data_IF_023956182323
#
_entry.id   IF_023956182323
#
_cell.length_a   1.000
_cell.length_b   1.000
_cell.length_c   1.000
_cell.angle_alpha   90.00
_cell.angle_beta   90.00
_cell.angle_gamma   90.00
#
_symmetry.space_group_name_H-M   'P 1'
#
loop_
_entity.id
_entity.type
_entity.pdbx_description
1 polymer ?
#
# COMPACT_ATOMS: atom_id res chain seq x y z
N UNK A 1 -2.12 32.15 73.21
CA UNK A 1 -1.87 32.39 72.03
C UNK A 1 -2.59 31.94 71.26
N UNK A 2 -4.00 32.60 70.52
CA UNK A 2 -5.32 32.02 69.89
C UNK A 2 -4.32 32.32 68.18
N UNK A 3 -4.26 31.07 67.63
CA UNK A 3 -3.98 30.82 66.19
C UNK A 3 -5.36 31.85 65.73
N UNK A 4 -4.69 33.22 64.85
CA UNK A 4 -5.63 33.05 63.63
C UNK A 4 -5.55 32.58 62.52
N UNK A 5 -6.62 31.38 62.27
CA UNK A 5 -6.31 30.55 61.37
C UNK A 5 -7.14 31.48 59.76
N UNK A 6 -6.13 32.46 59.03
CA UNK A 6 -6.74 33.02 57.93
C UNK A 6 -7.62 32.24 56.44
N UNK A 7 -8.85 32.16 56.91
CA UNK A 7 -9.49 31.28 56.18
C UNK A 7 -10.08 32.62 54.93
N UNK A 8 -8.88 32.00 53.85
CA UNK A 8 -8.94 32.39 52.43
C UNK A 8 -10.83 32.15 52.34
N UNK A 9 -11.20 33.29 51.11
CA UNK A 9 -12.86 33.58 50.66
C UNK A 9 -12.79 31.66 49.80
N UNK A 10 -14.01 31.39 49.96
CA UNK A 10 -14.14 30.48 48.99
C UNK A 10 -14.33 30.39 47.49
N UNK A 11 -13.57 29.66 47.36
CA UNK A 11 -12.97 30.63 45.68
C UNK A 11 -14.36 29.52 44.77
N UNK A 12 -15.06 30.52 44.24
CA UNK A 12 -16.31 30.38 43.65
C UNK A 12 -15.99 28.68 42.44
N UNK A 13 -16.64 27.62 42.53
CA UNK A 13 -16.58 26.70 42.11
C UNK A 13 -16.30 26.97 40.46
N UNK A 14 -16.29 27.34 39.82
CA UNK A 14 -16.70 28.10 38.39
C UNK A 14 -15.22 27.89 37.82
N UNK A 15 -14.36 29.20 38.64
CA UNK A 15 -12.90 29.41 38.80
C UNK A 15 -11.99 28.43 38.64
N UNK A 16 -12.27 27.65 39.39
CA UNK A 16 -11.34 26.45 39.26
C UNK A 16 -11.63 25.01 38.20
N UNK A 17 -12.46 25.03 37.49
CA UNK A 17 -13.31 23.94 37.12
C UNK A 17 -12.35 24.12 35.65
N UNK A 18 -12.18 23.12 35.47
CA UNK A 18 -10.94 22.74 33.76
C UNK A 18 -11.90 22.89 32.57
N UNK A 19 -11.87 23.51 31.76
CA UNK A 19 -12.31 22.97 30.22
C UNK A 19 -12.37 21.77 29.82
N UNK A 20 -13.44 20.90 29.47
CA UNK A 20 -13.17 19.52 28.81
C UNK A 20 -12.49 19.24 28.01
N UNK A 21 -11.41 18.26 27.74
CA UNK A 21 -10.47 17.98 26.60
C UNK A 21 -11.33 17.83 25.45
N UNK A 22 -11.32 17.99 24.56
CA UNK A 22 -11.84 18.29 23.47
C UNK A 22 -11.13 17.08 22.36
N UNK A 23 -9.47 17.16 22.53
CA UNK A 23 -8.55 16.13 21.60
C UNK A 23 -8.53 15.15 22.14
N UNK A 24 -9.02 14.05 23.01
CA UNK A 24 -8.62 13.00 23.35
C UNK A 24 -8.65 12.18 22.20
N UNK A 25 -7.55 11.50 21.79
CA UNK A 25 -7.15 10.57 20.68
C UNK A 25 -6.26 9.22 21.13
N UNK A 26 -6.45 8.42 20.19
CA UNK A 26 -5.55 6.76 20.40
C UNK A 26 -4.76 6.50 19.07
N UNK A 27 -3.89 5.50 19.44
CA UNK A 27 -3.37 5.32 18.68
C UNK A 27 -2.85 3.38 18.83
N UNK A 28 -3.69 2.74 18.05
CA UNK A 28 -3.50 1.29 18.01
C UNK A 28 -2.16 0.72 17.76
N UNK A 29 -1.39 -0.18 18.49
CA UNK A 29 -0.48 -1.06 18.21
C UNK A 29 -1.09 -2.48 18.31
N UNK A 30 0.58 -3.06 18.20
CA UNK A 30 0.61 -4.95 18.63
C UNK A 30 0.39 -5.32 19.49
N UNK A 31 0.52 -4.23 20.76
CA UNK A 31 0.32 -5.06 21.97
C UNK A 31 -0.91 -3.98 22.91
N UNK A 32 -1.18 -3.25 22.17
CA UNK A 32 -2.37 -2.52 23.13
C UNK A 32 -2.93 -0.86 22.54
N UNK A 33 -3.74 -0.16 23.40
CA UNK A 33 -3.26 1.15 23.26
C UNK A 33 -2.65 2.36 23.59
N UNK A 34 -2.37 3.11 22.97
CA UNK A 34 -1.97 4.51 23.40
C UNK A 34 -2.68 5.89 23.32
N UNK A 35 -3.26 6.13 24.80
CA UNK A 35 -4.32 7.40 24.44
C UNK A 35 -3.34 8.77 24.93
N UNK A 36 -4.05 9.36 24.06
CA UNK A 36 -3.78 10.92 23.82
C UNK A 36 -4.09 11.91 24.61
N UNK A 37 -3.98 12.66 25.09
CA UNK A 37 -4.85 14.23 25.46
C UNK A 37 -3.94 15.80 25.75
N UNK A 38 -4.46 17.16 25.54
CA UNK A 38 -3.90 18.11 26.00
C UNK A 38 -4.28 18.09 27.10
N UNK A 39 -3.36 18.96 27.75
CA UNK A 39 -3.54 19.26 29.32
C UNK A 39 -4.74 20.92 29.26
N UNK A 40 -5.59 20.89 29.71
CA UNK A 40 -6.77 22.26 29.48
C UNK A 40 -5.77 23.29 29.82
N UNK A 41 -5.52 24.53 29.15
CA UNK A 41 -5.35 25.26 29.51
C UNK A 41 -5.78 26.64 30.19
N UNK A 42 -6.96 26.20 30.56
CA UNK A 42 -8.44 26.95 30.94
C UNK A 42 -9.31 26.56 31.83
N UNK A 43 -9.82 26.96 32.24
CA UNK A 43 -11.01 27.28 33.42
C UNK A 43 -12.35 27.07 32.41
N UNK A 44 -13.15 26.89 32.43
CA UNK A 44 -15.11 27.01 32.13
C UNK A 44 -15.24 28.58 31.94
N UNK A 45 -14.75 29.35 32.56
CA UNK A 45 -15.06 30.82 32.36
C UNK A 45 -13.17 31.39 31.70
N UNK A 46 -12.47 30.84 30.93
CA UNK A 46 -11.42 31.10 29.97
C UNK A 46 -10.13 31.60 30.30
N UNK A 47 -10.42 31.56 32.02
CA UNK A 47 -8.98 31.93 32.87
C UNK A 47 -8.04 31.36 32.96
N UNK A 48 -6.75 31.41 33.15
CA UNK A 48 -5.75 30.58 32.62
C UNK A 48 -5.50 29.57 33.52
N UNK A 49 -5.16 28.43 33.80
CA UNK A 49 -4.67 27.70 34.79
C UNK A 49 -3.27 27.15 34.84
N UNK A 50 -2.64 26.78 35.75
CA UNK A 50 -1.05 26.69 35.83
C UNK A 50 -0.99 25.07 36.04
N UNK A 51 -1.87 24.51 36.58
CA UNK A 51 -1.55 22.76 37.13
C UNK A 51 -3.32 22.39 36.61
N UNK A 52 -2.76 21.00 36.60
CA UNK A 52 -3.95 19.60 36.57
C UNK A 52 -3.73 19.42 37.58
N UNK A 53 -4.45 18.81 38.74
CA UNK A 53 -4.16 17.77 40.01
C UNK A 53 -3.94 16.24 39.62
N UNK A 54 -5.13 16.37 38.48
CA UNK A 54 -5.09 14.36 38.37
C UNK A 54 -6.26 14.46 36.87
N UNK A 55 -6.16 13.51 36.21
CA UNK A 55 -7.00 12.90 35.46
C UNK A 55 -7.73 11.41 35.72
N UNK A 56 -9.46 11.67 36.01
CA UNK A 56 -10.03 10.82 35.72
C UNK A 56 -10.32 9.96 34.42
N UNK A 57 -9.72 9.00 33.84
CA UNK A 57 -9.63 8.08 32.79
C UNK A 57 -10.50 6.82 32.85
N UNK A 58 -12.02 7.47 32.74
CA UNK A 58 -13.22 6.50 32.22
C UNK A 58 -13.03 5.19 30.66
N UNK A 59 -13.02 4.38 31.60
CA UNK A 59 -12.60 2.82 30.49
C UNK A 59 -14.62 2.37 30.32
N UNK A 60 -14.74 2.21 29.04
CA UNK A 60 -16.03 1.09 29.03
C UNK A 60 -15.94 -0.20 28.55
N UNK A 61 -16.05 -1.36 28.93
CA UNK A 61 -15.93 -2.22 27.60
C UNK A 61 -16.93 -3.50 27.42
N UNK A 62 -17.20 -3.21 26.06
CA UNK A 62 -18.91 -3.80 25.88
C UNK A 62 -18.18 -4.86 24.63
N UNK A 63 -19.01 -6.37 25.00
CA UNK A 63 -18.76 -7.51 23.75
C UNK A 63 -19.37 -6.92 22.67
N UNK A 64 -18.40 -7.50 21.56
CA UNK A 64 -18.93 -7.09 19.81
C UNK A 64 -20.28 -7.47 19.99
N UNK A 65 -20.66 -8.78 20.55
CA UNK A 65 -22.29 -9.05 20.19
C UNK A 65 -23.27 -8.65 20.85
N UNK A 66 -22.78 -8.19 21.94
CA UNK A 66 -23.77 -7.04 22.63
C UNK A 66 -23.31 -5.53 22.54
N UNK A 67 -22.87 -5.27 22.03
CA UNK A 67 -22.52 -3.82 21.19
C UNK A 67 -24.22 -3.28 20.62
N UNK A 68 -24.72 -2.01 20.92
CA UNK A 68 -25.85 -1.56 20.31
C UNK A 68 -25.41 0.29 20.52
N UNK A 69 -25.68 0.85 19.00
CA UNK A 69 -24.91 1.87 18.37
C UNK A 69 -25.81 2.95 19.57
N UNK A 70 -27.02 2.74 20.17
CA UNK A 70 -27.70 3.58 20.43
C UNK A 70 -27.98 3.55 22.09
N UNK A 71 -27.16 2.56 22.84
CA UNK A 71 -27.16 2.15 24.39
C UNK A 71 -26.55 3.18 24.69
N UNK A 72 -26.66 3.61 26.00
CA UNK A 72 -25.78 3.98 27.25
C UNK A 72 -24.65 3.28 27.25
N UNK A 73 -23.48 4.13 27.27
CA UNK A 73 -21.93 2.90 27.08
C UNK A 73 -21.61 3.63 28.91
N UNK A 74 -21.70 1.65 29.24
CA UNK A 74 -21.35 1.35 30.63
C UNK A 74 -19.49 1.46 31.42
N UNK A 75 -19.68 2.90 31.45
CA UNK A 75 -18.47 3.34 31.68
C UNK A 75 -17.89 2.92 33.05
N UNK A 76 -16.86 1.80 33.78
CA UNK A 76 -16.93 1.70 35.02
C UNK A 76 -15.88 3.14 35.96
N UNK A 77 -15.40 2.55 37.23
CA UNK A 77 -14.35 3.36 37.75
C UNK A 77 -13.24 4.23 37.26
N UNK A 78 -13.25 5.27 37.12
CA UNK A 78 -12.36 6.02 36.43
C UNK A 78 -10.89 5.46 37.14
N UNK A 79 -10.05 5.58 36.24
CA UNK A 79 -8.66 5.23 36.68
C UNK A 79 -8.04 6.69 37.23
N UNK A 80 -6.98 7.05 37.77
CA UNK A 80 -6.27 8.28 38.23
C UNK A 80 -5.22 8.10 37.33
N UNK A 81 -5.17 9.06 36.99
CA UNK A 81 -3.74 9.56 36.38
C UNK A 81 -3.75 10.94 36.64
N UNK A 82 -2.42 10.72 37.04
CA UNK A 82 -1.15 12.04 37.64
C UNK A 82 -1.75 13.05 36.85
N UNK A 83 -1.60 14.00 37.15
CA UNK A 83 -1.52 15.58 36.43
C UNK A 83 -0.34 16.43 36.98
N UNK A 84 -0.21 17.80 36.48
CA UNK A 84 1.24 18.58 36.93
C UNK A 84 1.10 20.05 36.25
N UNK A 85 1.84 20.49 36.05
CA UNK A 85 2.36 21.60 34.86
C UNK A 85 1.58 21.50 34.00
N UNK A 86 0.77 22.56 33.35
CA UNK A 86 0.77 22.69 32.12
C UNK A 86 1.41 23.06 31.11
N UNK A 87 2.34 23.80 31.30
CA UNK A 87 3.53 24.82 30.62
C UNK A 87 4.46 22.98 30.27
N UNK A 88 4.58 22.95 29.47
CA UNK A 88 5.94 22.17 29.00
C UNK A 88 7.17 22.38 28.40
N UNK A 89 8.01 21.51 27.56
CA UNK A 89 9.23 21.96 27.35
C UNK A 89 8.97 23.35 26.39
N UNK A 90 9.75 24.56 25.96
CA UNK A 90 9.58 25.80 25.34
C UNK A 90 8.28 26.50 25.44
N UNK A 91 7.65 26.46 26.26
CA UNK A 91 6.06 27.23 26.66
C UNK A 91 5.10 26.30 26.12
N UNK A 92 5.18 24.70 25.33
CA UNK A 92 4.38 24.19 24.88
C UNK A 92 3.44 23.47 25.92
N UNK A 93 1.54 23.07 25.25
CA UNK A 93 0.61 22.85 26.19
C UNK A 93 1.56 21.08 26.16
N UNK A 94 1.76 20.98 27.56
CA UNK A 94 1.98 19.78 27.55
C UNK A 94 0.41 18.56 27.67
N UNK A 95 0.89 17.39 26.78
CA UNK A 95 0.05 16.27 26.69
C UNK A 95 0.23 14.92 27.95
N UNK A 96 -1.17 14.92 27.89
CA UNK A 96 -1.07 13.73 29.10
C UNK A 96 -1.33 12.33 28.12
N UNK A 97 -0.32 11.08 28.45
CA UNK A 97 -0.62 9.83 27.89
C UNK A 97 -0.84 8.78 28.77
N UNK A 98 -1.64 7.28 28.58
CA UNK A 98 -1.87 6.78 29.24
C UNK A 98 -1.98 5.19 28.27
N UNK A 99 -1.04 3.86 29.03
CA UNK A 99 -0.65 3.23 27.55
C UNK A 99 -1.83 1.86 28.38
N UNK A 100 -2.45 1.29 27.54
CA UNK A 100 -3.30 -0.41 28.03
C UNK A 100 -3.41 -1.24 27.49
N UNK A 101 -2.44 -2.20 27.83
CA UNK A 101 -1.89 -3.24 27.04
C UNK A 101 -2.85 -4.77 27.65
N UNK A 102 -4.01 -4.61 28.53
CA UNK A 102 -4.74 -5.44 28.97
C UNK A 102 -6.19 -5.69 28.12
N UNK A 103 -6.27 -5.73 27.00
CA UNK A 103 -7.34 -5.93 25.74
C UNK A 103 -7.41 -6.80 26.19
N UNK A 104 -8.99 -7.53 25.60
CA UNK A 104 -9.96 -8.47 25.60
C UNK A 104 -10.10 -8.78 24.01
N UNK A 105 -9.90 -9.60 23.11
CA UNK A 105 -10.27 -9.54 21.77
C UNK A 105 -11.80 -9.72 21.78
N UNK A 106 -12.68 -9.34 20.53
CA UNK A 106 -13.91 -9.30 20.47
C UNK A 106 -14.64 -8.24 21.38
N UNK A 107 -14.00 -7.18 22.07
CA UNK A 107 -14.81 -6.33 22.54
C UNK A 107 -14.79 -4.69 21.87
N UNK A 108 -15.77 -4.21 21.93
CA UNK A 108 -15.14 -2.53 21.82
C UNK A 108 -14.87 -2.25 23.36
N UNK A 109 -13.73 -0.75 22.98
CA UNK A 109 -13.32 0.00 24.11
C UNK A 109 -14.16 1.15 23.79
N UNK A 110 -14.36 1.55 25.17
CA UNK A 110 -14.18 3.38 24.91
C UNK A 110 -13.45 4.34 26.13
N UNK A 111 -13.27 5.43 25.66
CA UNK A 111 -12.44 6.29 26.96
C UNK A 111 -13.22 7.79 26.74
N UNK A 112 -13.23 8.43 28.28
CA UNK A 112 -13.21 9.40 27.90
C UNK A 112 -12.46 9.72 29.21
N UNK A 113 -12.22 11.53 29.48
CA UNK A 113 -11.14 11.78 30.77
C UNK A 113 -12.05 12.94 31.19
N UNK A 114 -12.27 12.82 32.75
CA UNK A 114 -12.48 14.30 33.25
C UNK A 114 -11.28 14.96 33.93
N UNK A 115 -10.83 16.33 33.07
CA UNK A 115 -9.61 17.00 34.28
C UNK A 115 -9.91 17.14 35.74
N UNK A 116 -9.16 17.55 36.40
CA UNK A 116 -9.49 18.14 38.14
C UNK A 116 -8.54 18.93 38.17
N UNK A 117 -8.60 19.91 39.24
CA UNK A 117 -7.69 20.82 39.71
C UNK A 117 -7.95 20.35 40.93
N UNK A 118 -8.65 20.01 41.55
CA UNK A 118 -8.71 19.77 42.93
C UNK A 118 -10.04 18.63 43.60
N UNK A 119 -10.49 18.13 44.67
CA UNK A 119 -11.24 17.19 44.68
C UNK A 119 -12.78 17.04 44.79
N UNK A 120 -13.04 18.09 44.02
CA UNK A 120 -14.06 19.30 44.22
C UNK A 120 -14.55 19.65 42.57
N UNK A 121 -13.62 19.86 42.11
CA UNK A 121 -13.25 20.79 40.82
C UNK A 121 -13.02 20.03 39.59
N UNK A 122 -13.65 19.21 38.88
CA UNK A 122 -13.98 18.34 37.85
C UNK A 122 -14.49 19.33 36.73
N UNK A 123 -13.85 18.96 35.55
CA UNK A 123 -14.66 19.12 33.98
C UNK A 123 -15.53 18.08 33.82
N UNK A 124 -16.10 18.52 32.87
CA UNK A 124 -16.93 17.78 32.24
C UNK A 124 -16.76 16.99 31.27
N UNK A 125 -17.34 15.81 30.43
CA UNK A 125 -16.84 14.83 29.56
C UNK A 125 -16.02 15.19 28.39
N UNK A 126 -14.49 14.70 28.40
CA UNK A 126 -14.24 14.57 27.20
C UNK A 126 -14.90 14.56 25.94
N UNK A 127 -14.14 14.83 24.96
CA UNK A 127 -14.79 14.00 23.62
C UNK A 127 -14.61 12.11 23.59
N UNK A 128 -15.39 11.59 23.50
CA UNK A 128 -15.79 9.99 23.85
C UNK A 128 -14.74 9.01 22.22
N UNK A 129 -13.51 8.54 22.46
CA UNK A 129 -12.93 7.67 21.47
C UNK A 129 -13.39 6.35 21.71
N UNK A 130 -13.81 5.37 20.75
CA UNK A 130 -13.98 4.02 20.54
C UNK A 130 -13.00 3.13 19.41
N UNK A 131 -12.86 2.18 19.69
CA UNK A 131 -12.20 1.12 19.16
C UNK A 131 -12.62 -0.24 18.86
N UNK A 132 -12.47 -1.11 18.13
CA UNK A 132 -12.45 -2.54 18.60
C UNK A 132 -11.25 -3.21 18.81
N UNK A 133 -10.94 -3.92 19.41
CA UNK A 133 -10.26 -4.76 20.05
C UNK A 133 -10.02 -6.48 19.56
N UNK A 134 -9.92 -6.76 17.94
CA UNK A 134 -9.91 -7.88 17.94
C UNK A 134 -7.94 -8.70 17.30
N UNK A 135 -8.30 -10.42 17.97
CA UNK A 135 -6.97 -11.08 17.09
C UNK A 135 -7.17 -10.68 15.63
N UNK A 136 -5.42 -10.16 15.16
CA UNK A 136 -5.30 -9.75 13.93
C UNK A 136 -5.82 -11.17 12.44
N UNK A 137 -6.27 -10.65 11.95
CA UNK A 137 -6.66 -11.51 10.53
C UNK A 137 -4.81 -11.98 10.21
N UNK A 138 -4.56 -13.47 9.52
CA UNK A 138 -3.72 -13.72 8.99
C UNK A 138 -3.26 -12.93 7.77
N UNK A 139 -1.67 -13.37 7.80
CA UNK A 139 -1.31 -12.83 6.52
C UNK A 139 -1.60 -13.72 5.64
N UNK A 140 -1.84 -12.60 4.19
CA UNK A 140 -1.89 -13.30 2.90
C UNK A 140 -1.11 -14.38 2.40
N UNK A 141 -1.13 -15.32 1.99
CA UNK A 141 -0.20 -16.17 1.48
C UNK A 141 0.20 -16.31 -0.11
N UNK A 142 1.45 -17.13 -0.04
CA UNK A 142 1.49 -17.26 -1.79
C UNK A 142 1.32 -15.73 -2.44
N UNK A 143 1.67 -15.04 -2.39
CA UNK A 143 1.75 -13.44 -2.74
C UNK A 143 3.01 -14.13 -3.97
N UNK A 144 1.91 -13.86 -5.20
CA UNK A 144 3.01 -13.95 -6.56
C UNK A 144 3.29 -12.54 -7.60
N UNK A 145 3.85 -12.05 -8.28
CA UNK A 145 3.78 -11.26 -8.93
C UNK A 145 4.00 -11.66 -10.87
N UNK A 146 3.20 -11.43 -11.86
CA UNK A 146 3.10 -11.74 -12.94
C UNK A 146 3.35 -10.27 -13.90
N UNK A 147 4.64 -9.93 -14.67
CA UNK A 147 5.20 -8.39 -15.00
C UNK A 147 4.67 -8.64 -16.22
N UNK A 148 4.56 -7.62 -17.25
CA UNK A 148 3.96 -7.25 -18.17
C UNK A 148 4.65 -5.86 -18.40
N UNK A 149 4.84 -5.46 -19.73
CA UNK A 149 4.68 -4.11 -19.98
C UNK A 149 3.74 -3.23 -19.87
N UNK A 150 4.62 -2.55 -18.49
CA UNK A 150 3.80 -1.16 -17.84
C UNK A 150 2.93 -1.71 -17.05
N UNK A 151 3.05 -2.99 -16.73
CA UNK A 151 2.41 -3.46 -15.78
C UNK A 151 2.66 -4.83 -15.00
N UNK A 152 2.22 -4.84 -13.43
CA UNK A 152 2.60 -5.78 -12.40
C UNK A 152 0.57 -6.88 -12.27
N UNK A 153 0.74 -7.74 -12.51
CA UNK A 153 -0.31 -8.39 -11.84
C UNK A 153 -0.11 -8.80 -10.80
N UNK A 154 -0.42 -8.56 -9.59
CA UNK A 154 -0.32 -9.63 -8.19
C UNK A 154 -1.40 -10.11 -7.77
N UNK A 155 -1.49 -11.47 -7.24
CA UNK A 155 -2.12 -12.88 -6.58
C UNK A 155 -1.58 -13.34 -5.57
N UNK A 156 -2.64 -13.39 -4.72
CA UNK A 156 -2.80 -14.04 -3.75
C UNK A 156 -3.57 -14.99 -3.01
N UNK A 157 -3.15 -15.81 -1.67
CA UNK A 157 -4.54 -16.79 -1.60
C UNK A 157 -5.47 -16.10 -0.57
N UNK A 158 -6.57 -15.97 -0.54
CA UNK A 158 -7.47 -15.70 0.15
C UNK A 158 -7.24 -16.02 2.03
N UNK A 159 -7.08 -15.06 2.55
CA UNK A 159 -7.31 -15.03 4.29
C UNK A 159 -8.71 -15.72 4.63
N UNK A 160 -8.35 -17.07 5.35
CA UNK A 160 -9.61 -17.27 5.67
C UNK A 160 -10.05 -17.55 7.49
N UNK A 161 -8.71 -17.04 8.10
CA UNK A 161 -8.89 -17.21 9.92
C UNK A 161 -8.03 -16.11 10.58
N UNK A 162 -8.64 -15.69 11.85
CA UNK A 162 -7.44 -15.17 12.68
C UNK A 162 -6.29 -15.70 12.93
N UNK A 163 -5.15 -14.96 13.62
CA UNK A 163 -3.51 -15.93 13.80
C UNK A 163 -3.82 -16.78 15.18
N UNK A 164 -4.95 -16.48 15.44
CA UNK A 164 -5.35 -18.03 16.82
C UNK A 164 -5.92 -19.02 15.95
N UNK A 165 -6.76 -18.48 14.93
CA UNK A 165 -7.44 -19.90 14.65
C UNK A 165 -9.05 -19.75 13.97
N UNK A 166 -9.28 -18.76 14.62
CA UNK A 166 -10.39 -18.22 14.57
C UNK A 166 -11.44 -18.00 13.42
N UNK A 167 -12.33 -17.82 13.11
CA UNK A 167 -13.27 -17.47 11.74
C UNK A 167 -12.92 -15.20 11.69
N UNK A 168 -12.58 -14.86 10.44
CA UNK A 168 -12.74 -14.07 10.64
C UNK A 168 -14.24 -13.46 11.16
N UNK A 169 -14.77 -12.71 12.03
CA UNK A 169 -15.57 -11.66 12.26
C UNK A 169 -15.28 -10.15 11.29
N UNK A 170 -16.58 -9.45 10.28
CA UNK A 170 -16.16 -8.42 9.47
C UNK A 170 -15.98 -8.69 8.01
N UNK A 171 -16.06 -7.31 7.01
CA UNK A 171 -15.53 -7.27 6.16
C UNK A 171 -14.17 -7.16 6.08
N UNK A 172 -13.47 -8.74 4.97
CA UNK A 172 -12.17 -8.15 5.23
C UNK A 172 -11.52 -8.08 3.58
N UNK A 173 -10.67 -7.08 3.43
CA UNK A 173 -10.22 -6.55 2.19
C UNK A 173 -8.62 -6.45 2.50
N UNK A 174 -8.09 -6.03 1.39
CA UNK A 174 -6.47 -6.34 1.43
C UNK A 174 -6.05 -5.45 0.88
N UNK A 175 -5.12 -4.35 1.67
CA UNK A 175 -4.18 -2.96 1.15
C UNK A 175 -2.80 -3.67 0.56
N UNK A 176 -2.73 -3.43 -0.86
CA UNK A 176 -1.68 -4.04 -1.84
C UNK A 176 -0.57 -2.07 -1.16
N UNK A 177 0.47 -2.42 -1.04
CA UNK A 177 1.53 -1.68 -0.86
C UNK A 177 2.96 -1.69 -2.08
N UNK A 178 3.81 -0.90 -2.32
CA UNK A 178 4.83 -1.19 -3.35
C UNK A 178 5.76 -0.65 -2.65
N UNK A 179 7.10 -0.45 -3.07
CA UNK A 179 8.13 0.52 -2.39
C UNK A 179 9.37 -0.18 -4.11
N UNK A 180 9.74 1.36 -3.62
CA UNK A 180 11.79 0.84 -5.09
C UNK A 180 13.07 0.31 -3.86
N UNK A 181 12.69 0.31 -2.50
CA UNK A 181 14.16 -0.16 -2.43
C UNK A 181 13.69 -1.44 -1.64
N UNK A 182 12.18 -1.83 -1.34
CA UNK A 182 12.43 -2.89 -0.34
C UNK A 182 12.02 -2.77 1.11
N UNK A 183 12.23 -1.40 1.55
CA UNK A 183 11.95 -1.01 2.86
C UNK A 183 10.73 -0.19 3.09
N UNK A 184 10.99 0.67 2.20
CA UNK A 184 9.48 1.50 2.19
C UNK A 184 8.16 1.87 1.63
N UNK A 185 7.29 1.31 1.85
CA UNK A 185 6.25 0.40 1.18
C UNK A 185 5.36 1.76 1.30
N UNK A 186 4.68 2.13 0.31
CA UNK A 186 3.61 3.37 0.26
C UNK A 186 2.47 2.40 -0.25
N UNK A 187 1.23 3.14 0.44
CA UNK A 187 -0.07 2.20 -0.09
C UNK A 187 -0.51 2.32 -1.35
N UNK A 188 -0.79 1.40 -1.99
CA UNK A 188 -1.51 2.05 -3.62
C UNK A 188 -2.88 1.67 -3.21
N UNK A 189 -3.57 2.84 -3.60
CA UNK A 189 -5.13 2.86 -3.41
C UNK A 189 -5.33 2.60 -1.93
N UNK A 190 -6.82 2.42 -2.47
CA UNK A 190 -7.93 1.65 -1.48
C UNK A 190 -7.66 0.34 -1.10
N UNK A 191 -8.18 -0.35 0.27
CA UNK A 191 -8.31 -1.96 0.42
C UNK A 191 -8.90 -2.64 -0.47
N UNK A 192 -8.99 -3.37 -1.55
CA UNK A 192 -9.59 -4.16 -2.07
C UNK A 192 -10.03 -5.46 -1.47
N UNK A 193 -11.39 -5.50 -2.32
CA UNK A 193 -11.88 -7.14 -2.01
C UNK A 193 -11.74 -8.20 -2.73
N UNK A 194 -11.05 -8.21 -3.22
CA UNK A 194 -10.55 -9.53 -4.25
C UNK A 194 -8.71 -9.92 -3.83
N UNK A 195 -8.44 -10.70 -4.40
CA UNK A 195 -7.31 -11.32 -4.26
C UNK A 195 -6.04 -11.23 -5.08
N UNK A 196 -6.64 -10.35 -5.84
CA UNK A 196 -5.77 -10.11 -6.78
C UNK A 196 -5.49 -8.21 -7.21
N UNK A 197 -4.80 -7.94 -7.96
CA UNK A 197 -3.95 -6.59 -7.90
C UNK A 197 -3.52 -6.53 -9.03
N UNK A 198 -4.11 -5.53 -9.97
CA UNK A 198 -2.91 -4.69 -10.96
C UNK A 198 -2.59 -3.70 -10.56
N UNK A 199 -0.84 -3.31 -11.11
CA UNK A 199 -0.44 -1.83 -10.74
C UNK A 199 0.22 -1.73 -12.27
N UNK A 200 -0.46 -0.67 -13.14
CA UNK A 200 -0.21 -0.35 -14.37
C UNK A 200 0.26 1.24 -13.95
N UNK A 201 0.81 1.62 -13.08
CA UNK A 201 1.71 2.95 -12.57
C UNK A 201 3.18 2.60 -12.77
N UNK A 202 3.61 1.36 -13.17
CA UNK A 202 4.93 0.86 -13.24
C UNK A 202 6.03 1.40 -14.35
N UNK A 203 7.08 1.25 -14.62
CA UNK A 203 7.78 1.62 -15.75
C UNK A 203 8.65 0.11 -15.96
N UNK A 204 9.13 0.11 -17.20
CA UNK A 204 9.60 -0.71 -17.25
C UNK A 204 11.20 -1.17 -16.89
N UNK A 205 12.06 -2.08 -16.90
CA UNK A 205 13.35 -1.64 -16.23
C UNK A 205 13.48 -1.13 -15.11
N UNK A 206 12.50 -0.94 -14.26
CA UNK A 206 12.40 -0.47 -12.94
C UNK A 206 12.30 -1.75 -11.73
N UNK A 207 12.59 -1.89 -10.83
CA UNK A 207 12.71 -3.21 -9.80
C UNK A 207 11.48 -2.16 -8.97
N UNK A 208 10.32 -3.37 -8.62
CA UNK A 208 9.30 -2.83 -7.41
C UNK A 208 9.09 -4.07 -6.40
N UNK A 209 8.84 -3.76 -4.91
CA UNK A 209 8.78 -5.12 -3.96
C UNK A 209 7.28 -4.77 -3.08
N UNK A 210 6.73 -5.57 -3.63
CA UNK A 210 5.02 -5.33 -3.22
C UNK A 210 4.71 -5.95 -1.73
N UNK A 211 3.97 -5.64 -1.45
CA UNK A 211 3.39 -6.71 0.06
C UNK A 211 2.06 -6.51 0.20
N UNK A 212 1.06 -7.14 0.63
CA UNK A 212 -0.35 -7.48 0.90
C UNK A 212 -0.79 -7.08 2.28
N UNK A 213 -1.27 -6.47 2.86
CA UNK A 213 -1.74 -6.38 4.12
C UNK A 213 -3.12 -6.73 4.10
N UNK A 214 -3.82 -7.93 4.74
CA UNK A 214 -5.14 -8.33 5.54
C UNK A 214 -5.91 -7.03 6.13
N UNK A 215 -6.70 -6.63 6.14
CA UNK A 215 -7.49 -5.60 6.64
C UNK A 215 -8.77 -6.25 6.69
N UNK A 216 -9.33 -5.93 8.37
CA UNK A 216 -11.20 -6.48 8.48
C UNK A 216 -11.66 -5.55 9.13
N UNK A 217 -12.88 -5.21 8.47
CA UNK A 217 -13.72 -4.07 8.96
C UNK A 217 -14.61 -4.29 10.02
N UNK A 218 -15.05 -4.13 11.10
CA UNK A 218 -16.08 -4.10 11.76
C UNK A 218 -16.54 -3.02 12.77
N UNK A 219 -17.85 -2.29 12.21
CA UNK A 219 -18.48 -1.37 12.80
C UNK A 219 -17.81 -0.40 12.07
N UNK A 220 -17.45 0.17 10.79
CA UNK A 220 -16.52 0.94 10.58
C UNK A 220 -15.49 0.97 11.01
N UNK A 221 -14.53 0.67 12.24
CA UNK A 221 -13.28 0.22 12.52
C UNK A 221 -12.64 -0.71 11.48
N UNK A 222 -11.36 0.02 11.09
CA UNK A 222 -10.16 -0.64 10.55
C UNK A 222 -9.39 -1.20 11.17
N UNK A 223 -9.13 -2.65 11.40
CA UNK A 223 -8.28 -3.26 12.10
C UNK A 223 -7.59 -3.67 11.41
N UNK A 224 -6.47 -3.96 11.35
CA UNK A 224 -4.94 -3.89 10.10
C UNK A 224 -4.32 -5.49 11.11
N UNK A 225 -4.46 -6.24 9.89
CA UNK A 225 -3.68 -7.76 10.12
C UNK A 225 -2.66 -7.94 9.50
N UNK A 226 -2.43 -9.53 9.37
CA UNK A 226 -0.94 -9.85 8.96
C UNK A 226 -0.11 -9.18 7.38
N UNK A 227 0.94 -9.06 6.90
CA UNK A 227 0.91 -8.72 5.93
C UNK A 227 1.90 -9.45 5.60
N UNK A 228 1.89 -9.89 4.28
CA UNK A 228 2.75 -10.79 3.49
C UNK A 228 4.08 -10.79 3.47
N UNK A 229 4.52 -11.62 3.14
CA UNK A 229 6.41 -11.61 2.63
C UNK A 229 6.32 -10.55 1.71
N UNK A 230 7.66 -9.94 0.77
CA UNK A 230 7.39 -9.06 -0.26
C UNK A 230 7.83 -9.91 -1.19
N UNK A 231 7.62 -9.71 -2.56
CA UNK A 231 7.89 -10.11 -3.93
C UNK A 231 8.41 -8.88 -4.57
N UNK A 232 9.52 -9.25 -5.23
CA UNK A 232 10.22 -8.59 -6.09
C UNK A 232 9.26 -8.90 -7.30
N UNK A 233 9.47 -7.37 -8.36
CA UNK A 233 9.20 -7.37 -9.80
C UNK A 233 9.74 -6.67 -10.76
N UNK A 234 10.07 -7.26 -11.82
CA UNK A 234 10.78 -6.11 -12.86
C UNK A 234 10.35 -5.80 -13.86
N UNK A 235 9.37 -5.04 -14.21
CA UNK A 235 8.37 -4.85 -15.59
C UNK A 235 9.51 -5.22 -16.99
N UNK A 236 8.83 -5.55 -17.77
CA UNK A 236 9.84 -5.55 -19.30
C UNK A 236 9.06 -5.57 -20.60
N UNK A 237 8.80 -5.02 -21.55
CA UNK A 237 8.31 -5.46 -22.51
C UNK A 237 8.43 -6.57 -23.29
N UNK A 238 7.45 -6.96 -22.91
CA UNK A 238 7.27 -8.61 -23.46
C UNK A 238 5.89 -8.61 -24.82
N UNK A 239 6.10 -7.71 -25.57
CA UNK A 239 5.11 -7.59 -26.97
C UNK A 239 6.22 -7.54 -27.90
N UNK A 240 6.25 -8.60 -28.71
CA UNK A 240 7.03 -8.34 -29.91
C UNK A 240 6.42 -7.73 -31.02
N UNK A 241 7.44 -6.98 -31.59
CA UNK A 241 6.85 -6.31 -33.50
C UNK A 241 5.66 -6.75 -33.63
N UNK A 242 5.09 -6.10 -34.67
CA UNK A 242 4.22 -6.93 -35.92
C UNK A 242 4.96 -7.66 -36.84
N UNK A 243 4.12 -8.96 -37.06
CA UNK A 243 5.02 -9.47 -38.19
C UNK A 243 5.75 -8.50 -39.70
N UNK A 244 6.71 -8.70 -39.94
CA UNK A 244 7.01 -8.05 -41.33
C UNK A 244 6.43 -8.07 -42.41
N UNK A 245 5.74 -6.92 -43.54
CA UNK A 245 5.51 -6.99 -44.67
C UNK A 245 6.01 -6.46 -45.93
N UNK A 246 5.41 -7.06 -47.10
CA UNK A 246 6.43 -6.05 -48.33
C UNK A 246 7.49 -6.79 -48.37
N UNK A 247 8.19 -7.84 -48.28
CA UNK A 247 9.21 -9.02 -48.45
C UNK A 247 9.29 -8.43 -49.96
N UNK A 248 10.25 -8.18 -50.44
CA UNK A 248 10.59 -8.29 -52.08
C UNK A 248 12.12 -8.91 -51.91
N UNK A 249 12.40 -9.66 -52.69
CA UNK A 249 13.89 -10.11 -52.81
C UNK A 249 14.21 -9.74 -54.42
N UNK A 250 15.20 -9.39 -54.75
CA UNK A 250 15.42 -8.55 -56.09
C UNK A 250 16.96 -9.30 -56.59
N UNK A 251 17.32 -10.11 -57.45
CA UNK A 251 18.53 -10.22 -57.92
C UNK A 251 19.24 -8.95 -57.91
N UNK A 252 20.46 -9.21 -58.18
CA UNK A 252 21.04 -8.33 -58.55
C UNK A 252 22.39 -8.41 -58.63
N UNK A 253 22.66 -8.87 -59.94
CA UNK A 253 24.30 -9.32 -59.93
C UNK A 253 24.14 -10.64 -59.41
N UNK A 254 26.01 -10.71 -59.03
CA UNK A 254 26.20 -11.89 -58.02
C UNK A 254 25.37 -12.29 -56.46
N UNK A 255 24.12 -10.82 -55.72
CA UNK A 255 24.10 -10.80 -55.23
C UNK A 255 22.46 -10.81 -55.03
N UNK A 256 21.75 -10.57 -53.96
CA UNK A 256 20.52 -11.12 -53.67
C UNK A 256 20.29 -9.40 -52.48
N UNK A 257 19.47 -8.94 -53.09
CA UNK A 257 18.73 -7.52 -52.25
C UNK A 257 17.32 -8.16 -51.48
N UNK A 258 16.85 -7.73 -50.25
CA UNK A 258 15.89 -8.28 -49.71
C UNK A 258 15.67 -7.16 -49.11
N UNK A 259 14.36 -6.06 -49.67
CA UNK A 259 13.68 -5.34 -49.23
C UNK A 259 12.54 -5.83 -48.42
N UNK A 260 11.86 -4.42 -47.77
CA UNK A 260 10.60 -4.81 -47.17
C UNK A 260 9.91 -3.55 -46.26
N UNK A 261 8.87 -3.39 -45.98
CA UNK A 261 8.26 -2.50 -45.53
C UNK A 261 8.57 -2.16 -44.02
N UNK A 262 8.88 -0.73 -43.53
CA UNK A 262 9.52 -0.55 -41.96
C UNK A 262 8.27 -1.36 -41.06
N UNK A 263 8.28 -1.86 -40.20
CA UNK A 263 7.56 -1.92 -38.70
C UNK A 263 6.51 -1.07 -38.46
N UNK A 264 5.59 -1.26 -37.93
CA UNK A 264 4.84 0.06 -37.82
C UNK A 264 5.00 0.38 -35.97
N UNK A 265 5.58 -0.72 -35.28
CA UNK A 265 6.24 -0.56 -33.74
C UNK A 265 7.27 0.82 -33.53
N UNK A 266 7.13 1.14 -32.75
CA UNK A 266 7.79 2.47 -32.64
C UNK A 266 9.39 2.01 -32.20
N UNK A 267 9.41 1.51 -31.21
CA UNK A 267 10.34 0.69 -30.47
C UNK A 267 11.50 -0.53 -31.05
N UNK A 268 11.37 -0.75 -32.59
CA UNK A 268 11.88 -1.55 -33.28
C UNK A 268 13.15 -0.97 -33.14
N UNK A 269 14.10 -2.16 -32.83
CA UNK A 269 15.86 -1.70 -32.65
C UNK A 269 16.66 -1.71 -34.21
N UNK A 270 16.12 -3.14 -34.27
CA UNK A 270 16.67 -4.11 -35.79
C UNK A 270 15.57 -4.92 -36.61
N UNK A 271 16.26 -5.54 -37.30
CA UNK A 271 15.59 -6.78 -38.30
C UNK A 271 16.63 -7.83 -38.64
N UNK A 272 15.96 -9.16 -38.03
CA UNK A 272 16.78 -10.29 -38.36
C UNK A 272 16.64 -10.93 -39.83
N UNK A 273 17.56 -10.98 -40.85
CA UNK A 273 17.09 -12.16 -42.28
C UNK A 273 17.59 -13.01 -42.44
N UNK A 274 16.45 -14.18 -42.74
CA UNK A 274 16.81 -15.19 -42.51
C UNK A 274 16.58 -16.25 -44.06
N UNK A 275 17.27 -16.99 -44.48
CA UNK A 275 17.65 -17.51 -45.82
C UNK A 275 17.32 -19.04 -45.49
N UNK A 276 16.50 -20.19 -46.13
CA UNK A 276 16.50 -20.74 -46.72
C UNK A 276 17.07 -20.95 -48.39
N UNK A 277 17.75 -22.73 -48.29
CA UNK A 277 18.57 -23.02 -49.37
C UNK A 277 17.16 -24.16 -49.99
N UNK A 278 17.06 -24.03 -51.16
CA UNK A 278 16.30 -25.35 -51.39
C UNK A 278 16.17 -26.59 -51.57
N UNK A 279 15.62 -27.40 -51.08
CA UNK A 279 15.85 -28.63 -50.25
C UNK A 279 16.17 -28.74 -48.52
N UNK A 280 16.69 -27.45 -48.03
CA UNK A 280 16.55 -27.62 -46.80
C UNK A 280 15.91 -27.23 -46.39
N UNK A 281 14.94 -27.70 -44.51
CA UNK A 281 13.90 -27.95 -43.96
C UNK A 281 14.33 -26.91 -42.93
N UNK A 282 15.00 -25.91 -42.84
CA UNK A 282 15.07 -24.34 -41.73
C UNK A 282 15.32 -23.68 -42.39
N UNK A 283 15.13 -22.18 -42.33
CA UNK A 283 16.01 -21.22 -42.95
C UNK A 283 17.05 -20.70 -41.55
N UNK A 284 17.96 -20.52 -41.95
CA UNK A 284 19.35 -19.91 -41.08
C UNK A 284 19.44 -17.89 -41.17
N UNK A 285 19.51 -17.63 -39.91
CA UNK A 285 19.75 -16.03 -40.30
C UNK A 285 20.90 -16.08 -40.70
N UNK A 286 21.25 -14.81 -41.60
CA UNK A 286 21.85 -14.26 -42.30
C UNK A 286 22.54 -13.21 -41.93
N UNK A 287 21.90 -12.39 -41.48
CA UNK A 287 22.34 -11.02 -40.88
C UNK A 287 21.26 -10.12 -40.23
N UNK A 288 21.58 -8.96 -39.99
CA UNK A 288 20.78 -8.01 -38.75
C UNK A 288 21.02 -6.53 -39.64
N UNK A 289 19.92 -6.35 -39.36
CA UNK A 289 19.73 -4.41 -40.19
C UNK A 289 19.27 -3.75 -39.32
N UNK A 290 19.88 -2.81 -38.96
CA UNK A 290 19.41 -1.37 -37.64
C UNK A 290 17.97 -0.85 -38.06
N UNK A 291 17.06 -0.63 -37.20
CA UNK A 291 15.78 -0.50 -37.83
C UNK A 291 15.83 0.82 -38.90
N UNK A 292 16.51 1.83 -38.87
CA UNK A 292 16.02 2.61 -39.51
C UNK A 292 16.93 2.35 -41.29
N UNK A 293 17.00 0.92 -40.81
CA UNK A 293 17.58 0.06 -42.84
C UNK A 293 16.04 -0.48 -43.03
N UNK A 294 15.81 -0.72 -43.98
CA UNK A 294 14.55 -1.80 -44.78
C UNK A 294 14.99 -2.36 -45.90
N UNK A 295 16.30 -2.66 -46.29
CA UNK A 295 17.52 -3.46 -47.34
C UNK A 295 18.55 -4.43 -46.42
N UNK A 296 18.36 -5.55 -47.07
CA UNK A 296 20.07 -5.92 -46.48
C UNK A 296 20.34 -7.06 -47.73
N UNK A 297 20.97 -6.94 -48.07
CA UNK A 297 22.20 -7.43 -49.21
C UNK A 297 22.73 -9.06 -49.06
N UNK A 298 22.33 -10.41 -49.16
CA UNK A 298 23.22 -11.28 -49.14
C UNK A 298 24.33 -11.66 -50.45
N UNK A 299 25.52 -11.23 -50.46
CA UNK A 299 26.43 -11.48 -51.08
C UNK A 299 26.99 -12.86 -51.25
N UNK A 300 26.42 -14.08 -50.27
CA UNK A 300 27.02 -15.14 -50.48
C UNK A 300 25.88 -16.28 -50.86
N UNK A 301 25.52 -15.55 -52.25
CA UNK A 301 25.04 -16.55 -53.08
C UNK A 301 25.03 -17.01 -54.67
N UNK A 302 25.14 -18.80 -54.65
CA UNK A 302 25.43 -19.50 -55.88
C UNK A 302 24.69 -19.29 -56.91
N UNK A 303 24.99 -19.73 -57.87
CA UNK A 303 23.81 -19.73 -59.46
C UNK A 303 22.74 -20.44 -59.92
N UNK A 304 23.22 -21.89 -58.93
CA UNK A 304 22.73 -23.25 -59.15
C UNK A 304 21.58 -23.33 -58.11
N UNK A 305 21.20 -22.56 -57.36
CA UNK A 305 20.42 -22.80 -56.38
C UNK A 305 19.54 -21.43 -55.94
N UNK A 306 17.98 -22.07 -56.09
CA UNK A 306 17.06 -21.39 -55.12
C UNK A 306 17.25 -21.51 -53.68
N UNK A 307 16.90 -19.55 -53.58
CA UNK A 307 16.51 -19.17 -51.71
C UNK A 307 15.52 -18.64 -51.85
N UNK A 308 15.08 -19.08 -50.27
CA UNK A 308 13.91 -18.43 -50.03
C UNK A 308 14.37 -17.48 -48.74
N UNK A 309 14.18 -16.17 -48.47
CA UNK A 309 14.26 -14.82 -47.33
C UNK A 309 12.85 -14.70 -46.85
N UNK A 310 12.90 -14.73 -45.70
CA UNK A 310 12.32 -14.05 -44.35
C UNK A 310 12.99 -13.13 -43.47
N UNK A 311 12.06 -12.13 -43.08
CA UNK A 311 12.53 -10.77 -42.14
C UNK A 311 11.64 -11.15 -40.96
N UNK A 312 12.26 -10.62 -39.51
CA UNK A 312 11.45 -10.34 -38.67
C UNK A 312 12.20 -9.10 -37.93
N UNK A 313 10.97 -8.64 -37.25
CA UNK A 313 11.58 -7.08 -36.43
C UNK A 313 11.65 -7.95 -34.85
N UNK A 314 12.41 -7.19 -34.59
CA UNK A 314 13.37 -7.28 -33.39
C UNK A 314 13.45 -5.81 -32.35
N UNK A 315 12.56 -5.70 -30.67
CA UNK A 315 12.17 -4.53 -30.38
C UNK A 315 13.52 -4.09 -29.29
N UNK A 316 13.62 -3.28 -28.81
CA UNK A 316 14.65 -2.45 -27.82
C UNK A 316 14.73 -4.05 -26.36
N UNK A 317 13.79 -4.22 -26.22
CA UNK A 317 14.39 -5.06 -25.56
C UNK A 317 14.32 -7.06 -25.48
N UNK A 318 14.18 -7.05 -27.21
CA UNK A 318 14.50 -8.13 -27.47
C UNK A 318 13.89 -9.07 -27.82
N UNK A 319 12.57 -8.93 -27.80
CA UNK A 319 11.04 -9.60 -28.23
C UNK A 319 11.33 -9.35 -30.08
N UNK A 320 10.91 -10.81 -30.27
CA UNK A 320 10.76 -11.01 -31.85
C UNK A 320 9.79 -11.27 -32.83
N UNK A 321 9.33 -10.58 -33.88
CA UNK A 321 8.10 -10.44 -34.14
C UNK A 321 7.67 -12.37 -34.59
N UNK A 322 6.96 -12.37 -35.21
CA UNK A 322 6.69 -13.74 -36.32
C UNK A 322 7.64 -13.54 -37.23
N UNK A 323 8.19 -14.78 -37.81
CA UNK A 323 8.39 -14.52 -39.77
C UNK A 323 7.69 -13.95 -40.69
N UNK A 324 8.54 -13.23 -41.39
CA UNK A 324 7.34 -13.30 -42.20
C UNK A 324 7.42 -14.33 -43.48
N UNK A 325 6.34 -14.14 -44.25
CA UNK A 325 6.02 -15.40 -45.47
C UNK A 325 7.34 -15.17 -46.32
N UNK A 326 8.00 -16.39 -46.55
CA UNK A 326 9.16 -16.29 -47.17
C UNK A 326 8.88 -16.22 -48.80
N UNK A 327 9.87 -15.71 -49.14
CA UNK A 327 9.81 -15.05 -50.22
C UNK A 327 10.82 -15.32 -51.15
N UNK A 328 10.74 -15.40 -52.82
CA UNK A 328 11.90 -15.95 -53.81
C UNK A 328 12.36 -15.07 -54.55
N UNK A 329 12.91 -14.81 -55.46
CA UNK A 329 13.33 -14.13 -56.57
C UNK A 329 12.26 -14.32 -57.44
N UNK A 330 11.99 -13.14 -58.26
CA UNK A 330 10.54 -13.40 -59.45
C UNK A 330 11.64 -14.36 -60.25
N UNK A 331 11.41 -14.81 -61.07
CA UNK A 331 11.83 -15.04 -62.43
C UNK A 331 11.62 -14.39 -63.45
#
# INVERSE_FOLDING_TARGET
>A
MGGCGYKDMPVPPDEVVPEPVDDLSYEVDETGINLTWSFPAKNINGDALENIASFKLYRAVVALEDYCPTCPVPFGEPIKVPGGLIEGENGSVRKAEYRSTLLRPGHRYFFKVHSSTSWWAESADSNIVSFVWQVPAKAPAGLTAVVNDRAVKLAWQPVSSLVNGEKISGDLKYQVSRSADGNKFTSLGSPVGKTFFADNTVFNGKRYFYKVQSVVYIDGDKLKGGTSKAVEAEPADQTPPPMITGVAVIRAGKNIKIVWNASTAKDVAFYRIYRKVSGQNKPVRIGEAKSIYNIFVDKNVSDNKRFYYSVTAVDGNGNESRRSAEMTTRD
#
